data_IF_485108928786
#
_entry.id   IF_485108928786
#
_cell.length_a   1.000
_cell.length_b   1.000
_cell.length_c   1.000
_cell.angle_alpha   90.00
_cell.angle_beta   90.00
_cell.angle_gamma   90.00
#
_symmetry.space_group_name_H-M   'P 1'
#
loop_
_entity.id
_entity.type
_entity.pdbx_description
1 polymer ?
#
# COMPACT_ATOMS: atom_id res chain seq x y z
N UNK A 1 -13.27 -20.03 -68.62
CA UNK A 1 -13.12 -19.97 -66.85
C UNK A 1 -13.64 -18.67 -65.91
N UNK A 2 -14.75 -19.08 -65.32
CA UNK A 2 -15.52 -18.41 -64.50
C UNK A 2 -14.95 -16.72 -64.09
N UNK A 3 -15.21 -15.70 -63.99
CA UNK A 3 -14.46 -14.83 -63.06
C UNK A 3 -14.48 -15.00 -61.90
N UNK A 4 -13.03 -14.98 -61.40
CA UNK A 4 -13.48 -15.38 -59.36
C UNK A 4 -14.03 -14.33 -59.22
N UNK A 5 -15.15 -14.26 -58.46
CA UNK A 5 -16.01 -13.27 -57.49
C UNK A 5 -15.22 -12.50 -56.53
N UNK A 6 -14.62 -11.02 -56.82
CA UNK A 6 -13.77 -10.28 -56.06
C UNK A 6 -14.68 -10.35 -54.77
N UNK A 7 -13.82 -11.02 -53.21
CA UNK A 7 -14.11 -10.91 -52.17
C UNK A 7 -14.55 -8.94 -51.67
N UNK A 8 -15.84 -8.46 -51.46
CA UNK A 8 -16.11 -6.87 -50.83
C UNK A 8 -14.79 -6.61 -50.02
N UNK A 9 -13.98 -5.73 -50.75
CA UNK A 9 -13.13 -4.87 -49.82
C UNK A 9 -14.04 -4.25 -48.37
N UNK A 10 -14.02 -5.11 -46.91
CA UNK A 10 -14.65 -4.30 -46.16
C UNK A 10 -13.96 -3.20 -46.16
N UNK A 11 -15.37 -2.03 -46.71
CA UNK A 11 -15.01 -0.72 -46.12
C UNK A 11 -15.26 -0.31 -44.76
N UNK A 12 -14.13 -0.21 -44.32
CA UNK A 12 -13.54 1.08 -42.99
C UNK A 12 -14.18 2.12 -43.08
N UNK A 13 -15.19 2.06 -42.27
CA UNK A 13 -16.35 2.99 -41.97
C UNK A 13 -15.57 4.22 -41.00
N UNK A 14 -15.98 5.93 -41.11
CA UNK A 14 -15.46 6.44 -40.69
C UNK A 14 -15.65 6.29 -38.99
N UNK A 15 -17.03 5.50 -38.80
CA UNK A 15 -17.46 4.62 -37.13
C UNK A 15 -15.73 3.65 -36.87
N UNK A 16 -15.42 3.46 -37.57
CA UNK A 16 -14.28 1.93 -37.60
C UNK A 16 -13.12 3.12 -37.20
N UNK A 17 -12.60 3.85 -37.88
CA UNK A 17 -12.21 4.92 -37.82
C UNK A 17 -11.93 5.65 -36.36
N UNK A 18 -13.01 6.18 -35.89
CA UNK A 18 -13.21 7.28 -34.88
C UNK A 18 -13.30 5.86 -33.95
N UNK A 19 -14.11 4.63 -33.68
CA UNK A 19 -13.56 4.05 -33.09
C UNK A 19 -12.22 3.48 -32.45
N UNK A 20 -11.25 2.94 -33.48
CA UNK A 20 -9.80 2.81 -33.65
C UNK A 20 -8.73 3.56 -33.56
N UNK A 21 -9.36 4.95 -33.41
CA UNK A 21 -8.59 6.53 -32.39
C UNK A 21 -8.90 6.63 -31.41
N UNK A 22 -10.25 6.65 -31.07
CA UNK A 22 -10.79 6.36 -29.39
C UNK A 22 -9.87 5.06 -28.65
N UNK A 23 -9.93 3.94 -29.79
CA UNK A 23 -8.90 3.10 -28.69
C UNK A 23 -7.37 3.55 -28.61
N UNK A 24 -6.98 4.49 -29.58
CA UNK A 24 -5.55 4.40 -28.95
C UNK A 24 -5.74 6.03 -28.61
N UNK A 25 -6.41 6.69 -28.08
CA UNK A 25 -6.58 7.47 -26.90
C UNK A 25 -6.39 6.80 -25.67
N UNK A 26 -4.96 7.19 -25.00
CA UNK A 26 -4.54 6.61 -24.01
C UNK A 26 -5.51 7.51 -22.87
N UNK A 27 -6.00 7.73 -22.05
CA UNK A 27 -6.22 8.50 -20.87
C UNK A 27 -4.96 8.24 -19.96
N UNK A 28 -4.99 9.25 -19.30
CA UNK A 28 -3.88 9.23 -17.94
C UNK A 28 -4.18 8.08 -16.94
N UNK A 29 -5.41 8.10 -16.99
CA UNK A 29 -6.27 7.34 -16.02
C UNK A 29 -6.71 5.96 -16.19
N UNK A 30 -6.38 5.69 -17.52
CA UNK A 30 -6.35 4.19 -17.76
C UNK A 30 -7.37 3.70 -17.89
N UNK A 31 -8.97 4.41 -18.09
CA UNK A 31 -9.96 4.38 -17.41
C UNK A 31 -10.65 2.70 -18.01
N UNK A 32 -10.49 2.40 -19.24
CA UNK A 32 -11.05 0.87 -19.96
C UNK A 32 -10.36 -0.28 -18.88
N UNK A 33 -8.90 -0.09 -18.78
CA UNK A 33 -7.97 -0.88 -17.98
C UNK A 33 -8.65 -1.25 -16.18
N UNK A 34 -9.28 0.26 -15.91
CA UNK A 34 -10.04 0.09 -14.79
C UNK A 34 -11.57 -0.67 -14.69
N UNK A 35 -11.94 -0.68 -15.88
CA UNK A 35 -13.19 -1.25 -15.79
C UNK A 35 -13.26 -2.57 -16.36
N UNK A 36 -12.24 -3.29 -17.00
CA UNK A 36 -11.70 -4.74 -17.18
C UNK A 36 -11.28 -5.06 -15.83
N UNK A 37 -10.48 -4.57 -14.92
CA UNK A 37 -10.24 -5.31 -13.39
C UNK A 37 -11.48 -5.16 -12.85
N UNK A 38 -12.04 -4.22 -12.55
CA UNK A 38 -13.20 -3.97 -11.60
C UNK A 38 -14.87 -5.15 -12.25
N UNK A 39 -14.50 -5.78 -13.37
CA UNK A 39 -15.72 -6.56 -14.23
C UNK A 39 -15.15 -8.32 -13.39
N UNK A 40 -13.93 -8.54 -12.96
CA UNK A 40 -13.67 -9.60 -12.28
C UNK A 40 -14.18 -9.76 -11.06
N UNK A 41 -14.39 -8.32 -9.83
CA UNK A 41 -14.77 -8.17 -8.56
C UNK A 41 -15.93 -7.87 -8.49
N UNK A 42 -16.83 -7.15 -9.36
CA UNK A 42 -17.95 -6.41 -8.95
C UNK A 42 -18.83 -6.49 -10.13
N UNK A 43 -20.16 -7.06 -9.52
CA UNK A 43 -21.34 -7.27 -10.67
C UNK A 43 -21.93 -5.98 -11.33
N UNK A 44 -21.70 -4.91 -10.51
CA UNK A 44 -21.81 -3.41 -11.75
C UNK A 44 -20.46 -2.75 -11.72
N UNK A 45 -19.96 -2.52 -12.95
CA UNK A 45 -18.21 -2.59 -12.56
C UNK A 45 -18.07 -0.74 -13.33
N UNK A 46 -19.06 -0.35 -14.07
CA UNK A 46 -19.09 1.10 -14.34
C UNK A 46 -19.51 2.12 -12.90
N UNK A 47 -20.46 1.35 -12.63
CA UNK A 47 -20.92 2.19 -11.07
C UNK A 47 -19.72 1.99 -10.19
N UNK A 48 -18.95 0.87 -10.07
CA UNK A 48 -17.66 0.96 -9.24
C UNK A 48 -16.85 2.10 -9.46
N UNK A 49 -17.06 1.85 -10.92
CA UNK A 49 -15.86 3.01 -11.45
C UNK A 49 -16.18 4.46 -11.04
N UNK A 50 -17.32 4.44 -11.53
CA UNK A 50 -18.55 6.16 -11.06
C UNK A 50 -18.07 6.17 -9.37
N UNK A 51 -18.03 5.57 -8.19
CA UNK A 51 -17.82 5.27 -6.99
C UNK A 51 -16.30 5.27 -6.68
N UNK A 52 -15.49 5.48 -7.39
CA UNK A 52 -13.95 5.81 -7.18
C UNK A 52 -14.22 7.19 -6.88
N UNK A 53 -14.57 7.97 -8.06
CA UNK A 53 -14.78 9.69 -7.75
C UNK A 53 -15.00 10.14 -7.08
N UNK A 54 -16.06 9.27 -5.79
CA UNK A 54 -16.43 9.92 -4.64
C UNK A 54 -15.52 9.38 -3.45
N UNK A 55 -15.43 10.39 -2.25
CA UNK A 55 -15.94 11.75 -2.37
C UNK A 55 -15.52 12.81 -3.22
N UNK A 56 -16.68 13.99 -3.74
CA UNK A 56 -16.06 14.87 -4.40
C UNK A 56 -16.48 16.53 -3.09
N UNK A 57 -15.93 17.31 -2.96
CA UNK A 57 -14.60 17.43 -3.72
C UNK A 57 -12.98 17.36 -3.33
N UNK A 58 -13.32 16.68 -2.41
CA UNK A 58 -11.80 16.10 -1.78
C UNK A 58 -11.32 14.97 -2.80
N UNK A 59 -10.29 15.24 -3.44
CA UNK A 59 -9.70 13.88 -4.15
C UNK A 59 -9.20 13.17 -3.57
N UNK A 60 -8.38 13.25 -2.53
CA UNK A 60 -7.62 12.29 -1.42
C UNK A 60 -9.19 11.27 -0.53
N UNK A 61 -8.90 9.95 -0.90
CA UNK A 61 -9.66 9.35 -0.10
C UNK A 61 -9.50 9.89 1.57
N UNK A 62 -10.63 9.61 2.50
CA UNK A 62 -10.52 9.79 3.79
C UNK A 62 -10.19 8.66 4.26
N UNK A 63 -9.11 9.10 5.51
CA UNK A 63 -8.62 7.97 6.17
C UNK A 63 -10.38 7.06 7.10
N UNK A 64 -10.93 5.48 6.51
CA UNK A 64 -11.66 5.24 6.59
C UNK A 64 -11.75 5.09 8.75
N UNK A 65 -12.66 4.87 9.28
CA UNK A 65 -12.97 5.13 10.83
C UNK A 65 -11.63 3.59 11.57
N UNK A 66 -10.66 4.44 12.01
CA UNK A 66 -9.33 3.17 12.18
C UNK A 66 -10.35 2.00 12.99
N UNK A 67 -10.18 0.96 13.17
CA UNK A 67 -10.79 -0.24 14.52
C UNK A 67 -9.85 -0.08 15.25
N UNK A 68 -10.46 -0.41 16.60
CA UNK A 68 -9.56 -0.85 17.43
C UNK A 68 -8.80 -1.64 18.03
N UNK A 69 -7.22 -1.89 18.42
CA UNK A 69 -6.50 -3.14 18.31
C UNK A 69 -7.00 -4.59 18.78
N UNK A 70 -8.21 -4.46 19.99
CA UNK A 70 -8.73 -5.70 19.92
C UNK A 70 -9.68 -6.07 19.50
N UNK A 71 -10.27 -5.37 18.66
CA UNK A 71 -11.12 -6.08 17.26
C UNK A 71 -10.25 -6.62 16.31
N UNK A 72 -9.26 -6.18 16.10
CA UNK A 72 -8.45 -6.82 14.33
C UNK A 72 -7.70 -7.66 14.72
N UNK A 73 -6.96 -7.65 16.36
CA UNK A 73 -6.44 -8.69 17.31
C UNK A 73 -6.84 -9.80 16.57
N UNK A 74 -5.92 -11.15 15.61
CA UNK A 74 -6.02 -12.13 15.43
C UNK A 74 -7.22 -12.31 14.47
N UNK A 75 -7.75 -11.58 13.83
CA UNK A 75 -9.16 -10.84 13.28
C UNK A 75 -8.85 -10.88 11.71
N UNK A 76 -8.12 -11.74 11.16
CA UNK A 76 -7.99 -11.69 9.53
C UNK A 76 -9.47 -11.44 8.54
N UNK A 77 -10.02 -12.54 8.81
CA UNK A 77 -11.82 -12.28 8.38
C UNK A 77 -11.93 -10.78 8.29
N UNK A 78 -11.74 -9.99 9.36
CA UNK A 78 -12.85 -8.58 9.50
C UNK A 78 -11.49 -7.49 8.60
N UNK A 79 -10.17 -7.82 8.65
CA UNK A 79 -9.43 -6.87 7.64
C UNK A 79 -10.44 -7.23 6.22
N UNK A 80 -10.31 -8.59 5.59
CA UNK A 80 -10.53 -8.70 4.40
C UNK A 80 -12.20 -8.26 4.07
N UNK A 81 -13.26 -8.13 5.06
CA UNK A 81 -13.94 -7.41 5.15
C UNK A 81 -14.34 -5.82 4.88
N UNK A 82 -13.07 -5.29 5.72
CA UNK A 82 -12.91 -3.90 5.36
C UNK A 82 -12.31 -3.63 3.93
N UNK A 83 -11.29 -4.15 3.60
CA UNK A 83 -10.92 -4.28 1.96
C UNK A 83 -10.95 -5.12 1.02
N UNK A 84 -11.90 -4.57 0.87
CA UNK A 84 -12.42 -6.34 -0.02
C UNK A 84 -12.10 -5.77 -1.59
N UNK A 85 -11.10 -6.63 -2.28
CA UNK A 85 -10.71 -6.82 -3.34
C UNK A 85 -9.54 -5.72 -3.77
N UNK A 86 -8.56 -4.97 -2.07
CA UNK A 86 -7.62 -3.99 -1.85
C UNK A 86 -6.48 -4.13 -3.24
N UNK A 87 -6.34 -5.86 -3.83
CA UNK A 87 -5.08 -5.82 -4.45
C UNK A 87 -5.60 -5.47 -5.84
N UNK A 88 -6.76 -5.84 -6.61
CA UNK A 88 -7.66 -5.32 -7.67
C UNK A 88 -7.42 -3.66 -7.59
N UNK A 89 -8.05 -2.97 -6.39
CA UNK A 89 -8.26 -1.04 -6.22
C UNK A 89 -6.67 -0.81 -6.32
N UNK A 90 -5.64 -1.43 -6.30
CA UNK A 90 -4.57 -1.31 -5.73
C UNK A 90 -3.66 -0.71 -7.24
N UNK A 91 -4.56 -2.34 -8.18
CA UNK A 91 -3.78 -2.08 -9.51
C UNK A 91 -4.78 -0.79 -10.56
N UNK A 92 -5.52 -0.11 -9.85
CA UNK A 92 -6.49 0.82 -10.60
C UNK A 92 -6.29 2.05 -10.24
N UNK A 93 -5.48 2.79 -11.35
CA UNK A 93 -5.13 4.26 -11.74
C UNK A 93 -5.61 5.19 -10.92
N UNK A 94 -6.69 5.27 -10.84
CA UNK A 94 -8.11 6.29 -10.25
C UNK A 94 -7.63 6.05 -9.01
N UNK A 95 -7.85 4.94 -8.73
CA UNK A 95 -7.70 4.69 -6.80
C UNK A 95 -6.34 4.56 -6.28
N UNK A 96 -5.38 4.78 -7.07
CA UNK A 96 -4.12 4.85 -6.83
C UNK A 96 -4.07 6.02 -6.22
N UNK A 97 -4.32 6.95 -7.17
CA UNK A 97 -4.14 8.60 -7.28
C UNK A 97 -4.36 9.31 -6.36
N UNK A 98 -5.66 9.01 -5.62
CA UNK A 98 -6.62 9.27 -4.67
C UNK A 98 -6.59 8.51 -3.34
N UNK A 99 -5.77 7.84 -3.54
CA UNK A 99 -4.79 6.75 -1.62
C UNK A 99 -3.93 7.73 -1.53
N UNK A 100 -3.97 7.34 -0.60
CA UNK A 100 -2.73 8.18 0.55
C UNK A 100 -1.98 7.16 1.46
N UNK A 101 -0.32 7.69 1.94
CA UNK A 101 0.09 6.86 2.69
C UNK A 101 -0.43 7.16 3.87
N UNK A 102 -1.44 7.76 4.56
CA UNK A 102 -1.88 7.21 5.72
C UNK A 102 -2.54 6.64 5.58
N UNK A 103 -3.44 6.06 4.85
CA UNK A 103 -4.15 4.75 4.56
C UNK A 103 -3.49 3.53 4.53
N UNK A 104 -2.55 3.64 3.42
CA UNK A 104 -1.67 2.60 3.15
C UNK A 104 -1.19 2.16 4.97
N UNK A 105 -0.44 2.93 5.64
CA UNK A 105 0.17 3.17 7.11
C UNK A 105 -1.06 2.54 7.82
N UNK A 106 -2.21 2.54 7.89
CA UNK A 106 -3.26 1.93 8.77
C UNK A 106 -3.66 0.74 8.32
N UNK A 107 -3.24 0.43 6.89
CA UNK A 107 -3.70 -1.66 6.47
C UNK A 107 -2.57 -2.09 7.12
N UNK A 108 -1.44 -0.91 7.06
CA UNK A 108 -0.10 -2.39 7.30
C UNK A 108 -0.45 -2.74 8.89
N UNK A 109 -0.81 -1.61 9.78
CA UNK A 109 -0.69 -1.62 11.36
C UNK A 109 -1.84 -2.30 11.32
N UNK A 110 -3.52 -2.39 10.28
CA UNK A 110 -4.43 -3.69 10.86
C UNK A 110 -3.76 -5.17 10.17
N UNK A 111 -2.81 -5.16 9.67
CA UNK A 111 -2.08 -6.40 9.20
C UNK A 111 -1.23 -6.83 10.17
N UNK A 112 -0.63 -6.12 11.03
CA UNK A 112 0.39 -6.65 12.10
C UNK A 112 -0.65 -7.06 13.17
N UNK A 113 -1.75 -6.57 13.43
CA UNK A 113 -2.51 -7.25 14.24
C UNK A 113 -3.27 -8.39 13.90
N UNK A 114 -3.36 -8.69 12.22
CA UNK A 114 -4.27 -9.87 12.34
C UNK A 114 -3.16 -10.92 12.19
N UNK A 115 -2.06 -10.33 12.09
CA UNK A 115 -0.37 -11.65 12.28
C UNK A 115 -0.61 -12.32 10.70
N UNK A 116 -1.37 -12.01 9.62
CA UNK A 116 -1.06 -12.35 8.67
C UNK A 116 0.34 -11.70 7.92
N UNK A 117 1.47 -12.03 8.17
CA UNK A 117 2.49 -11.60 7.55
C UNK A 117 2.73 -11.58 6.51
N UNK A 118 2.08 -12.44 5.62
CA UNK A 118 2.92 -12.36 3.76
C UNK A 118 1.68 -11.11 3.34
N UNK A 119 0.46 -10.22 3.89
CA UNK A 119 0.01 -9.24 3.38
C UNK A 119 0.78 -8.16 3.67
N UNK A 120 1.87 -8.39 4.58
CA UNK A 120 2.43 -6.85 4.67
C UNK A 120 3.52 -6.55 3.76
N UNK A 121 4.64 -7.78 3.25
CA UNK A 121 5.17 -7.85 1.81
C UNK A 121 4.26 -6.97 0.68
N UNK A 122 2.94 -7.59 0.49
CA UNK A 122 2.11 -6.58 -0.21
C UNK A 122 1.79 -5.32 -0.13
N UNK A 123 1.67 -4.80 0.81
CA UNK A 123 1.40 -3.51 1.30
C UNK A 123 2.19 -2.69 0.90
N UNK A 124 3.90 -3.22 1.48
CA UNK A 124 4.91 -2.70 1.71
C UNK A 124 5.25 -2.07 0.22
N UNK A 125 5.48 -3.40 -0.46
CA UNK A 125 5.50 -3.54 -2.60
C UNK A 125 4.31 -2.13 -3.13
N UNK A 126 3.21 -2.44 -2.89
CA UNK A 126 2.49 -1.20 -2.81
C UNK A 126 3.09 -0.18 -2.27
N UNK A 127 3.27 0.46 -1.12
CA UNK A 127 3.56 1.82 -0.95
C UNK A 127 5.36 2.30 -1.58
N UNK A 128 6.07 0.97 -1.87
CA UNK A 128 6.96 1.90 -1.79
C UNK A 128 7.19 1.90 -3.49
N UNK A 129 6.21 1.60 -4.44
CA UNK A 129 6.13 1.91 -5.84
C UNK A 129 4.89 3.31 -5.83
N UNK A 130 4.44 3.71 -4.70
CA UNK A 130 3.93 5.15 -5.03
C UNK A 130 5.06 6.11 -4.63
N UNK A 131 5.54 6.50 -6.14
CA UNK A 131 6.61 7.56 -6.12
C UNK A 131 6.31 9.18 -5.76
N UNK A 132 4.80 9.32 -5.57
CA UNK A 132 4.04 10.90 -5.39
C UNK A 132 5.24 11.14 -4.42
N UNK A 133 5.49 12.82 -4.60
CA UNK A 133 5.95 13.80 -3.51
C UNK A 133 5.12 13.45 -1.88
N UNK A 134 3.66 13.26 -2.04
CA UNK A 134 2.94 13.01 -0.67
C UNK A 134 3.52 11.58 -0.43
N UNK A 135 3.99 10.86 -0.93
CA UNK A 135 4.65 9.22 -0.15
C UNK A 135 5.78 9.36 0.08
N UNK A 136 6.49 10.46 0.35
CA UNK A 136 7.54 10.73 1.07
C UNK A 136 7.29 10.43 2.66
N UNK A 137 7.88 9.24 3.18
CA UNK A 137 8.09 9.11 4.31
C UNK A 137 8.11 10.28 5.27
N UNK A 138 8.76 11.36 5.33
CA UNK A 138 9.35 12.24 6.02
C UNK A 138 8.35 13.45 5.61
N UNK A 139 7.38 12.99 4.79
CA UNK A 139 6.08 14.40 4.63
C UNK A 139 4.68 13.40 5.59
N UNK A 140 4.95 12.48 5.83
CA UNK A 140 3.71 12.01 6.07
C UNK A 140 2.92 12.73 7.46
N UNK A 141 1.75 13.17 7.40
CA UNK A 141 1.45 14.27 8.45
C UNK A 141 1.11 13.32 10.01
N UNK A 142 1.46 13.94 11.06
CA UNK A 142 0.89 13.13 12.37
C UNK A 142 -0.84 12.65 12.40
N UNK A 143 -0.53 11.35 12.66
CA UNK A 143 -2.25 11.04 12.76
C UNK A 143 -3.00 11.52 13.92
N UNK A 144 -2.14 12.24 14.65
CA UNK A 144 -2.36 12.08 16.29
C UNK A 144 -3.58 11.19 17.07
N UNK A 145 -3.67 9.76 16.84
CA UNK A 145 -4.41 8.99 16.93
C UNK A 145 -4.55 8.88 18.20
N UNK A 146 -5.81 9.03 19.02
CA UNK A 146 -6.10 8.84 19.85
C UNK A 146 -5.86 7.18 20.59
N UNK A 147 -5.77 6.16 20.19
CA UNK A 147 -5.87 5.07 20.85
C UNK A 147 -4.23 4.81 20.74
N UNK A 148 -3.30 4.47 22.14
CA UNK A 148 -2.03 4.76 22.08
C UNK A 148 -1.14 3.23 21.36
N UNK A 149 -1.91 2.10 21.92
CA UNK A 149 -1.31 1.09 20.94
C UNK A 149 -0.93 0.84 19.97
N UNK A 150 -2.59 1.64 18.98
CA UNK A 150 -2.37 1.61 17.79
C UNK A 150 -1.27 3.31 16.88
N UNK A 151 -1.15 4.58 17.71
CA UNK A 151 -0.72 5.14 17.43
C UNK A 151 0.99 4.83 17.83
N UNK A 152 1.61 3.81 18.73
CA UNK A 152 2.60 3.04 18.77
C UNK A 152 3.03 2.49 17.31
N UNK A 153 2.52 1.47 17.14
CA UNK A 153 2.26 0.80 15.77
C UNK A 153 2.25 1.52 14.87
N UNK A 154 1.65 2.71 14.42
CA UNK A 154 2.17 3.23 13.31
C UNK A 154 3.42 4.32 13.27
N UNK A 155 4.12 4.61 14.37
CA UNK A 155 5.31 4.73 14.72
C UNK A 155 6.58 3.76 14.24
N UNK A 156 6.10 2.67 15.33
CA UNK A 156 6.97 1.40 14.56
C UNK A 156 7.14 1.76 12.98
N UNK A 157 5.91 1.16 12.79
CA UNK A 157 5.88 0.86 11.27
C UNK A 157 6.61 1.84 10.39
N UNK A 158 6.43 3.07 10.52
CA UNK A 158 6.67 4.53 9.83
C UNK A 158 8.41 4.58 9.70
N UNK A 159 9.13 4.07 11.69
CA UNK A 159 10.18 3.98 11.16
C UNK A 159 10.70 3.22 10.58
N UNK A 160 10.66 1.95 10.71
CA UNK A 160 11.01 0.47 10.32
C UNK A 160 10.79 0.31 8.97
N UNK A 161 9.75 1.16 8.09
CA UNK A 161 9.77 1.13 6.24
C UNK A 161 10.73 2.69 6.01
N UNK A 162 11.26 3.40 7.05
CA UNK A 162 12.03 4.14 6.15
C UNK A 162 13.49 3.51 6.51
N UNK A 163 13.77 2.53 6.86
CA UNK A 163 15.19 1.29 7.47
C UNK A 163 15.05 0.73 6.16
N UNK A 164 13.84 0.07 5.66
CA UNK A 164 13.86 -0.70 4.94
C UNK A 164 13.70 0.17 3.51
N UNK A 165 13.52 0.97 3.35
CA UNK A 165 13.14 1.36 1.73
C UNK A 165 15.07 1.95 1.61
N UNK A 166 15.35 2.49 2.87
CA UNK A 166 16.77 3.28 2.73
C UNK A 166 17.71 1.67 2.28
N UNK A 167 17.70 0.68 3.02
CA UNK A 167 18.44 -0.28 2.60
C UNK A 167 18.00 -0.64 1.38
N UNK A 168 16.85 -0.84 0.70
CA UNK A 168 16.90 -0.95 -0.86
C UNK A 168 17.48 0.21 -1.94
N UNK A 169 17.42 1.62 -1.13
CA UNK A 169 18.36 2.09 -2.15
C UNK A 169 19.44 1.86 -2.55
N UNK A 170 19.78 1.38 -1.11
CA UNK A 170 21.48 1.31 -1.23
C UNK A 170 21.90 0.46 -1.85
N UNK A 171 20.62 -1.01 -2.05
CA UNK A 171 21.13 -1.81 -3.13
C UNK A 171 20.91 -1.44 -4.68
N UNK A 172 20.58 0.15 -4.70
CA UNK A 172 20.42 0.08 -6.22
C UNK A 172 18.96 0.21 -7.02
N UNK A 173 17.90 -0.11 -5.76
CA UNK A 173 16.78 -0.21 -6.34
C UNK A 173 15.92 1.21 -6.04
N UNK A 174 14.88 1.54 -7.07
CA UNK A 174 14.61 2.66 -7.12
C UNK A 174 12.72 2.51 -7.10
N UNK A 175 12.29 3.86 -6.41
CA UNK A 175 10.82 3.42 -6.26
C UNK A 175 9.89 3.91 -7.50
N UNK A 176 10.55 4.99 -8.78
CA UNK A 176 10.40 5.04 -9.93
C UNK A 176 11.44 4.46 -10.84
N UNK A 177 10.76 3.40 -11.68
CA UNK A 177 12.34 3.22 -13.30
C UNK A 177 13.04 1.98 -12.46
N UNK A 178 13.93 2.04 -13.59
CA UNK A 178 14.19 0.62 -13.11
C UNK A 178 15.53 1.25 -12.44
N UNK A 179 15.80 -0.02 -11.76
CA UNK A 179 16.69 -0.60 -10.79
C UNK A 179 18.29 -0.09 -11.60
N UNK A 180 18.95 0.49 -10.66
CA UNK A 180 20.42 0.71 -11.02
C UNK A 180 21.30 0.04 -10.82
N UNK A 181 21.76 -1.12 -12.56
CA UNK A 181 22.90 -1.60 -12.50
C UNK A 181 24.49 -1.52 -12.12
N UNK A 182 25.02 -2.39 -11.47
CA UNK A 182 26.46 -2.25 -11.52
C UNK A 182 27.13 -2.35 -12.67
N UNK A 183 27.89 -1.39 -13.17
CA UNK A 183 28.80 -2.05 -14.58
C UNK A 183 29.81 -2.93 -14.11
N UNK A 184 30.29 -3.11 -12.54
CA UNK A 184 30.95 -4.06 -12.58
C UNK A 184 30.86 -4.59 -10.71
N UNK A 185 30.35 -5.81 -10.67
CA UNK A 185 30.08 -6.30 -9.08
C UNK A 185 30.72 -5.95 -8.07
N UNK A 186 31.83 -5.28 -8.04
CA UNK A 186 32.13 -4.33 -6.82
C UNK A 186 31.97 -2.92 -6.74
N UNK A 187 31.62 -2.25 -7.49
CA UNK A 187 31.30 -0.69 -7.72
C UNK A 187 30.23 -0.85 -7.26
N UNK A 188 30.53 0.61 -6.05
CA UNK A 188 29.61 1.15 -5.76
C UNK A 188 28.54 2.06 -6.00
N UNK A 189 26.94 1.65 -5.43
CA UNK A 189 25.90 1.93 -6.22
C UNK A 189 25.87 3.89 -6.22
N UNK A 190 25.17 4.21 -7.12
CA UNK A 190 25.12 5.67 -7.40
C UNK A 190 24.93 6.44 -6.39
N UNK A 191 24.78 7.59 -5.66
CA UNK A 191 23.94 8.18 -4.74
C UNK A 191 22.77 8.15 -4.56
N UNK A 192 22.10 7.72 -3.65
CA UNK A 192 20.60 8.24 -3.32
C UNK A 192 20.07 9.17 -2.14
N UNK A 193 19.00 9.91 -2.73
CA UNK A 193 18.45 10.54 -1.25
C UNK A 193 17.94 9.43 -0.72
N UNK A 194 17.97 10.10 0.98
CA UNK A 194 17.80 9.18 1.61
C UNK A 194 15.59 9.46 2.17
N UNK A 195 15.00 8.72 2.41
CA UNK A 195 13.56 8.45 2.93
C UNK A 195 14.55 9.34 4.60
N UNK A 196 13.96 9.70 4.98
CA UNK A 196 13.78 10.34 6.15
C UNK A 196 12.28 10.13 7.30
N UNK A 197 13.20 9.96 8.41
CA UNK A 197 11.40 10.31 9.47
C UNK A 197 11.24 11.60 9.95
N UNK A 198 9.91 10.74 9.50
CA UNK A 198 8.89 12.16 10.35
C UNK A 198 9.08 12.15 11.82
N UNK A 199 9.12 14.18 12.04
CA UNK A 199 9.45 14.15 13.29
C UNK A 199 8.64 13.28 14.18
N UNK A 200 7.05 13.83 13.74
CA UNK A 200 6.19 13.19 14.94
C UNK A 200 6.73 11.98 15.57
N UNK A 201 7.05 10.90 14.69
CA UNK A 201 7.55 9.65 15.60
C UNK A 201 7.92 9.26 16.43
N UNK A 202 9.09 10.51 16.87
CA UNK A 202 9.99 10.30 17.81
C UNK A 202 9.89 10.68 19.07
N UNK A 203 8.62 10.85 19.12
CA UNK A 203 7.90 11.40 20.82
C UNK A 203 7.32 10.76 20.93
N UNK A 204 6.88 9.59 19.99
CA UNK A 204 5.84 8.75 20.35
C UNK A 204 6.46 7.68 21.63
N UNK A 205 5.18 7.42 22.89
CA UNK A 205 5.89 7.30 24.27
C UNK A 205 5.63 5.39 23.30
N UNK A 206 6.24 4.85 24.59
CA UNK A 206 6.03 3.17 24.69
C UNK A 206 4.89 2.60 25.37
N UNK A 207 3.82 1.40 24.74
CA UNK A 207 2.72 1.66 25.13
C UNK A 207 3.40 0.60 27.07
N UNK A 208 2.20 1.26 27.81
CA UNK A 208 1.78 1.01 29.00
C UNK A 208 1.45 -0.72 29.08
N UNK A 209 1.43 -1.46 29.90
CA UNK A 209 1.14 -2.89 30.67
C UNK A 209 -0.47 -2.78 30.40
N UNK A 210 -0.80 -2.10 31.11
CA UNK A 210 -2.06 -1.66 31.47
C UNK A 210 -3.15 -1.28 29.89
N UNK A 211 -2.68 -0.77 29.21
CA UNK A 211 -2.81 -0.25 28.04
C UNK A 211 -3.16 -1.36 27.29
N UNK A 212 -2.65 -2.56 27.34
CA UNK A 212 -3.05 -4.36 26.43
C UNK A 212 -4.07 -5.16 27.33
N UNK A 213 -4.82 -4.58 28.48
CA UNK A 213 -5.41 -5.06 28.86
C UNK A 213 -7.11 -6.24 27.87
N UNK A 214 -7.75 -5.19 27.00
CA UNK A 214 -8.32 -5.81 25.99
C UNK A 214 -7.76 -6.49 25.06
N UNK A 215 -6.66 -7.21 24.69
CA UNK A 215 -6.23 -7.72 23.93
C UNK A 215 -6.48 -9.19 24.24
N UNK A 216 -5.91 -10.19 23.23
CA UNK A 216 -5.79 -11.34 23.65
C UNK A 216 -4.64 -11.73 24.25
N UNK A 217 -4.72 -12.52 25.39
CA UNK A 217 -3.65 -13.15 26.15
C UNK A 217 -3.15 -13.56 25.61
N UNK A 218 -2.83 -14.15 24.17
CA UNK A 218 -1.83 -14.57 22.95
C UNK A 218 -0.62 -13.65 22.39
N UNK A 219 -1.50 -12.19 22.78
CA UNK A 219 -0.72 -10.78 21.99
C UNK A 219 0.27 -10.58 23.35
N UNK A 220 0.08 -10.65 24.14
CA UNK A 220 0.51 -9.97 25.82
C UNK A 220 1.22 -10.49 26.66
N UNK A 221 2.40 -10.52 26.56
CA UNK A 221 3.45 -11.45 27.68
C UNK A 221 4.04 -10.16 27.95
N UNK A 222 4.51 -10.17 29.52
CA UNK A 222 5.34 -9.41 30.94
C UNK A 222 5.38 -7.87 30.45
N UNK A 223 3.91 -7.47 29.51
CA UNK A 223 3.58 -5.74 30.01
C UNK A 223 3.96 -5.53 27.99
N UNK A 224 4.04 -6.76 27.56
CA UNK A 224 4.86 -6.16 26.21
C UNK A 224 3.69 -7.05 25.10
N UNK A 225 3.34 -6.37 23.95
CA UNK A 225 2.90 -6.25 22.81
C UNK A 225 3.40 -7.63 21.87
N UNK A 226 3.26 -8.63 21.68
CA UNK A 226 3.71 -9.45 20.74
C UNK A 226 2.90 -9.50 19.85
N UNK A 227 3.60 -9.77 18.41
CA UNK A 227 3.16 -9.84 16.93
C UNK A 227 3.68 -10.87 16.77
N UNK A 228 5.03 -11.21 16.87
CA UNK A 228 5.65 -12.30 16.62
C UNK A 228 6.76 -12.95 17.61
N UNK A 229 6.44 -14.16 17.81
CA UNK A 229 7.41 -14.72 19.00
C UNK A 229 9.00 -14.33 18.48
N UNK A 230 9.86 -14.47 19.29
CA UNK A 230 10.93 -14.05 19.26
C UNK A 230 11.43 -13.13 17.95
N UNK A 231 10.68 -11.92 18.34
CA UNK A 231 11.36 -10.64 17.25
C UNK A 231 12.11 -9.86 18.06
N UNK A 232 13.15 -9.22 16.85
CA UNK A 232 14.24 -8.80 17.35
C UNK A 232 14.50 -7.12 16.33
N UNK A 233 13.32 -6.87 16.09
CA UNK A 233 13.56 -5.19 15.74
C UNK A 233 13.52 -4.37 17.05
N UNK A 234 14.31 -3.71 16.96
CA UNK A 234 14.94 -2.50 17.91
C UNK A 234 14.39 -1.74 17.58
N UNK A 235 13.64 -1.34 16.39
CA UNK A 235 12.23 0.04 16.38
C UNK A 235 11.30 0.02 16.92
N UNK A 236 10.82 -1.55 16.97
CA UNK A 236 9.47 -2.31 17.86
C UNK A 236 9.54 -2.08 19.45
N UNK A 237 11.05 -2.63 19.79
CA UNK A 237 11.28 -2.86 21.20
C UNK A 237 11.50 -1.68 21.77
N UNK A 238 11.55 -0.12 21.26
CA UNK A 238 11.23 1.16 21.67
C UNK A 238 10.34 1.17 22.26
N UNK A 239 9.25 0.42 21.99
CA UNK A 239 8.23 0.70 22.49
C UNK A 239 7.32 -0.33 22.99
N UNK A 240 7.64 -1.09 23.66
CA UNK A 240 7.19 -2.92 24.28
C UNK A 240 6.63 -3.23 23.35
N UNK A 241 7.13 -3.51 21.82
CA UNK A 241 6.20 -4.39 21.10
C UNK A 241 7.45 -5.45 20.45
N UNK A 242 6.72 -6.76 20.31
CA UNK A 242 8.00 -7.80 19.68
C UNK A 242 7.78 -8.00 18.21
N UNK A 243 8.45 -8.07 17.33
CA UNK A 243 7.93 -8.23 16.09
C UNK A 243 8.95 -8.81 15.45
N UNK A 244 9.09 -9.69 14.09
CA UNK A 244 10.04 -9.82 13.29
C UNK A 244 9.92 -8.44 12.43
N UNK A 245 10.35 -7.80 11.26
CA UNK A 245 10.34 -6.86 10.23
C UNK A 245 10.43 -7.70 8.89
N UNK A 246 11.04 -8.19 8.56
CA UNK A 246 11.86 -9.37 7.40
C UNK A 246 10.79 -8.78 6.01
N UNK A 247 9.19 -9.16 6.43
CA UNK A 247 8.13 -8.44 5.41
C UNK A 247 8.46 -7.61 5.07
N UNK A 248 9.00 -6.46 5.95
CA UNK A 248 8.76 -5.04 5.54
C UNK A 248 10.20 -5.11 4.34
N UNK A 249 11.11 -6.28 4.43
CA UNK A 249 12.46 -5.61 3.69
C UNK A 249 12.58 -6.93 1.99
N UNK A 250 11.68 -6.02 0.69
CA UNK A 250 10.79 -6.77 -0.11
C UNK A 250 12.13 -6.58 -1.57
N UNK A 251 12.35 -7.55 -1.65
CA UNK A 251 13.32 -7.60 -3.10
C UNK A 251 12.27 -7.69 -4.32
#
# INVERSE_FOLDING_TARGET
MPPRRRQPRFKITWWMRLRSYLRRLGTPLHLRGSITRLRHSHKHPYLALLRLFIPFPSWSFPLPKPVPPHQIAENVDLYYRRHPNIRDLQCIRIWESRDTPLRSLYRLYEIFMTGEYALLGLETEYFWHQSGRKWGLGQLPDPRDPDPVRYALLACITEELVEAFNWRLGLGMRRKGPAVEREHGRDPYPPFIPEVLPNWTQDVLPIEADMLHNLPPTMVHKGNLILEANGSSKVFAKRNIVTNVGWLYTI
#
